data_IF_100256352350
#
_entry.id   IF_100256352350
#
_cell.length_a   1.000
_cell.length_b   1.000
_cell.length_c   1.000
_cell.angle_alpha   90.00
_cell.angle_beta   90.00
_cell.angle_gamma   90.00
#
_symmetry.space_group_name_H-M   'P 1'
#
loop_
_entity.id
_entity.type
_entity.pdbx_description
1 polymer ?
#
# COMPACT_ATOMS: atom_id res chain seq x y z
N UNK A 1 21.04 32.01 -4.67
CA UNK A 1 20.17 31.16 -5.43
C UNK A 1 21.28 29.59 -4.93
N UNK A 2 19.81 29.29 -3.85
CA UNK A 2 19.90 27.69 -2.99
C UNK A 2 19.87 27.22 -4.58
N UNK A 3 20.74 26.16 -5.08
CA UNK A 3 20.33 24.88 -5.94
C UNK A 3 19.01 24.19 -5.14
N UNK A 4 17.80 24.12 -5.78
CA UNK A 4 16.95 23.20 -5.62
C UNK A 4 17.06 21.91 -5.31
N UNK A 5 17.43 21.76 -4.19
CA UNK A 5 17.55 20.13 -4.71
C UNK A 5 16.82 19.44 -5.31
N UNK A 6 17.26 17.86 -5.73
CA UNK A 6 16.42 17.27 -6.34
C UNK A 6 15.60 16.87 -5.44
N UNK A 7 13.93 16.94 -5.50
CA UNK A 7 13.31 16.76 -4.24
C UNK A 7 11.97 15.61 -5.03
N UNK A 8 12.69 14.43 -5.40
CA UNK A 8 11.85 13.31 -5.71
C UNK A 8 11.25 12.27 -4.85
N UNK A 9 10.08 11.66 -4.95
CA UNK A 9 8.75 11.02 -4.20
C UNK A 9 8.96 9.59 -4.52
N UNK A 10 8.39 8.75 -3.66
CA UNK A 10 8.00 7.44 -3.99
C UNK A 10 6.75 6.69 -3.96
N UNK A 11 6.38 6.00 -4.16
CA UNK A 11 5.32 4.83 -4.00
C UNK A 11 5.39 3.79 -3.18
N UNK A 12 4.28 3.96 -2.09
CA UNK A 12 4.11 2.50 -1.26
C UNK A 12 2.80 1.77 -1.80
N UNK A 13 3.33 1.01 -3.25
CA UNK A 13 1.65 -0.03 -3.29
C UNK A 13 2.03 -1.07 -3.00
N UNK A 14 0.81 -1.72 -3.02
CA UNK A 14 0.08 -2.69 -2.18
C UNK A 14 -1.62 -3.03 -3.12
N UNK A 15 -1.76 -4.65 -3.48
CA UNK A 15 -3.33 -4.79 -2.76
C UNK A 15 -3.55 -4.47 -1.71
N UNK A 16 -4.95 -3.88 -1.15
CA UNK A 16 -5.17 -3.80 -0.08
C UNK A 16 -5.55 -4.83 1.05
N UNK A 17 -4.80 -4.26 2.38
CA UNK A 17 -4.21 -5.39 3.48
C UNK A 17 -3.26 -6.53 3.40
N UNK A 18 -2.17 -5.67 2.38
CA UNK A 18 -0.79 -6.44 2.06
C UNK A 18 0.06 -5.84 3.23
N UNK A 19 -0.14 -4.86 3.94
CA UNK A 19 1.13 -4.29 4.88
C UNK A 19 1.44 -3.16 4.86
N UNK A 20 0.63 -2.37 3.92
CA UNK A 20 1.43 -1.10 3.34
C UNK A 20 1.30 -0.35 4.68
N UNK A 21 0.47 -0.15 5.97
CA UNK A 21 0.60 0.79 6.92
C UNK A 21 1.89 0.07 7.48
N UNK A 22 2.20 -0.86 8.04
CA UNK A 22 3.43 -0.60 8.43
C UNK A 22 4.62 -0.18 8.09
N UNK A 23 5.22 0.11 6.37
CA UNK A 23 5.65 0.56 6.26
C UNK A 23 5.54 1.78 6.12
N UNK A 24 4.14 2.40 6.07
CA UNK A 24 4.23 3.72 6.33
C UNK A 24 3.85 4.15 8.06
N UNK A 25 4.22 3.60 8.93
CA UNK A 25 4.64 3.86 10.20
C UNK A 25 6.11 3.52 10.35
N UNK A 26 6.55 2.97 9.74
CA UNK A 26 8.41 2.15 9.59
C UNK A 26 9.06 3.70 9.46
N UNK A 27 8.71 4.18 8.19
CA UNK A 27 9.22 5.28 7.38
C UNK A 27 9.72 6.54 8.42
N UNK A 28 8.49 7.34 8.77
CA UNK A 28 8.31 8.09 9.65
C UNK A 28 9.30 7.73 10.52
N UNK A 29 8.98 6.78 11.72
CA UNK A 29 10.10 6.31 12.91
C UNK A 29 11.05 6.26 12.41
N UNK A 30 11.72 5.58 11.36
CA UNK A 30 13.48 5.86 10.87
C UNK A 30 14.20 7.08 10.75
N UNK A 31 13.06 7.98 10.24
CA UNK A 31 13.71 9.53 9.44
C UNK A 31 13.65 10.03 11.51
N UNK A 32 12.79 9.48 12.02
CA UNK A 32 12.55 10.12 13.85
C UNK A 32 13.76 9.87 14.21
N UNK A 33 14.34 8.67 14.55
CA UNK A 33 15.25 8.31 15.02
C UNK A 33 16.91 8.48 14.23
N UNK A 34 16.49 9.24 12.94
CA UNK A 34 17.68 9.74 12.80
C UNK A 34 18.13 11.37 12.61
N UNK A 35 17.29 11.64 13.67
CA UNK A 35 17.63 13.14 14.21
C UNK A 35 17.82 13.16 15.49
N UNK A 36 18.15 14.38 16.14
CA UNK A 36 18.57 14.32 17.63
C UNK A 36 18.30 13.86 18.49
N UNK A 37 18.17 13.02 19.41
CA UNK A 37 17.56 12.97 20.33
C UNK A 37 16.35 14.10 21.49
N UNK A 38 16.77 15.18 21.34
CA UNK A 38 16.24 16.15 22.05
C UNK A 38 15.28 16.74 20.78
N UNK A 39 15.41 16.42 19.58
CA UNK A 39 14.25 17.02 18.40
C UNK A 39 13.44 15.84 18.32
N UNK A 40 13.25 14.33 18.81
CA UNK A 40 12.08 13.47 18.77
C UNK A 40 11.13 13.92 19.81
N UNK A 41 10.21 14.11 18.61
CA UNK A 41 8.70 13.88 19.34
C UNK A 41 8.69 12.77 19.30
N UNK A 42 6.97 12.47 19.86
CA UNK A 42 6.43 11.03 20.23
C UNK A 42 6.24 10.54 18.91
N UNK A 43 6.09 9.06 18.51
CA UNK A 43 5.42 8.61 17.38
C UNK A 43 3.74 8.49 17.24
N UNK A 44 2.96 9.67 16.47
CA UNK A 44 1.61 10.02 16.63
C UNK A 44 1.25 8.85 15.61
N UNK A 45 0.34 7.99 15.65
CA UNK A 45 -0.05 7.45 14.05
C UNK A 45 -0.94 8.23 13.40
N UNK A 46 -1.73 9.02 13.50
CA UNK A 46 -2.62 9.54 13.08
C UNK A 46 -2.13 10.83 12.53
N UNK A 47 -1.10 11.32 12.74
CA UNK A 47 -0.52 12.16 12.41
C UNK A 47 0.65 12.36 11.60
N UNK A 48 1.41 10.76 11.95
CA UNK A 48 2.70 10.79 11.48
C UNK A 48 2.83 9.74 10.33
N UNK A 49 1.41 8.67 10.18
CA UNK A 49 1.18 8.09 8.93
C UNK A 49 0.83 8.76 7.69
N UNK A 50 0.50 10.26 8.22
CA UNK A 50 0.09 10.60 6.79
C UNK A 50 1.28 11.05 5.82
N UNK A 51 1.99 9.99 5.56
CA UNK A 51 3.53 9.86 4.57
C UNK A 51 3.24 10.34 3.85
N UNK A 52 2.19 11.32 3.42
CA UNK A 52 1.60 11.66 2.29
C UNK A 52 0.59 11.14 1.45
N UNK A 53 -0.29 12.09 0.95
CA UNK A 53 -2.25 11.94 -0.10
C UNK A 53 -1.99 10.59 -0.63
N UNK A 54 -2.92 9.76 -0.58
CA UNK A 54 -3.07 8.55 -1.17
C UNK A 54 -3.67 8.61 -2.61
N UNK A 55 -2.65 8.13 -3.59
CA UNK A 55 -3.07 8.65 -5.02
C UNK A 55 -5.12 8.25 -5.49
N UNK A 56 -5.26 8.19 -5.01
CA UNK A 56 -7.07 7.98 -5.28
C UNK A 56 -7.48 9.35 -4.42
N UNK A 57 -6.80 10.46 -3.30
CA UNK A 57 -7.45 11.42 -3.11
C UNK A 57 -7.67 12.50 -3.74
N UNK A 58 -9.14 12.45 -3.80
CA UNK A 58 -10.16 13.44 -4.91
C UNK A 58 -9.60 15.34 -4.93
N UNK A 59 -9.18 15.47 -3.10
CA UNK A 59 -8.89 16.47 -3.37
C UNK A 59 -7.52 16.90 -4.26
N UNK A 60 -6.57 16.17 -4.00
CA UNK A 60 -5.22 16.11 -4.48
C UNK A 60 -5.50 16.20 -6.12
N UNK A 61 -6.11 15.04 -6.70
CA UNK A 61 -6.50 15.08 -7.98
C UNK A 61 -7.14 16.20 -8.61
N UNK A 62 -8.04 16.65 -7.92
CA UNK A 62 -8.97 18.22 -8.50
C UNK A 62 -8.01 19.11 -8.22
N UNK A 63 -6.93 19.41 -7.23
CA UNK A 63 -5.99 20.56 -7.30
C UNK A 63 -5.24 20.31 -8.42
N UNK A 64 -4.59 19.28 -8.77
CA UNK A 64 -3.34 18.74 -9.65
C UNK A 64 -3.84 18.74 -11.45
N UNK A 65 -5.36 18.39 -11.42
CA UNK A 65 -5.80 18.50 -12.23
C UNK A 65 -6.55 19.87 -13.14
N UNK A 66 -6.93 20.54 -12.32
CA UNK A 66 -7.71 21.54 -12.31
C UNK A 66 -8.83 21.65 -12.86
N UNK A 67 -9.27 20.30 -12.66
CA UNK A 67 -10.74 19.82 -13.03
C UNK A 67 -11.34 19.23 -11.67
N UNK A 68 -12.56 19.32 -11.50
CA UNK A 68 -13.36 18.71 -10.73
C UNK A 68 -13.47 17.21 -10.71
N UNK A 69 -12.88 16.23 -10.47
CA UNK A 69 -13.17 14.54 -10.96
C UNK A 69 -14.53 14.38 -10.37
N UNK A 70 -15.25 14.99 -10.04
CA UNK A 70 -16.44 14.41 -10.21
C UNK A 70 -17.42 14.55 -11.33
N UNK A 71 -16.74 15.25 -12.21
CA UNK A 71 -17.48 15.36 -13.19
C UNK A 71 -17.57 14.87 -14.34
N UNK A 72 -16.45 13.77 -14.06
CA UNK A 72 -15.73 12.17 -15.24
C UNK A 72 -15.92 11.35 -14.84
N UNK A 73 -16.32 10.61 -15.80
CA UNK A 73 -16.38 9.13 -16.38
C UNK A 73 -14.66 8.61 -15.70
N UNK A 74 -15.08 7.62 -15.37
CA UNK A 74 -13.72 6.50 -15.09
C UNK A 74 -12.78 6.20 -16.41
N UNK A 75 -13.67 6.83 -17.61
CA UNK A 75 -12.71 6.32 -19.30
C UNK A 75 -12.03 7.80 -19.25
N UNK A 76 -12.55 8.82 -18.52
CA UNK A 76 -12.07 10.27 -18.63
C UNK A 76 -11.27 10.47 -17.79
N UNK A 77 -11.68 9.96 -16.38
CA UNK A 77 -10.66 10.35 -15.35
C UNK A 77 -9.39 9.30 -15.23
N UNK A 78 -9.01 8.42 -15.81
CA UNK A 78 -7.84 7.46 -15.49
C UNK A 78 -6.85 7.72 -16.17
N UNK A 79 -6.88 8.13 -17.69
CA UNK A 79 -6.10 8.58 -18.40
C UNK A 79 -5.53 9.47 -17.96
N UNK A 80 -5.96 10.28 -17.04
CA UNK A 80 -5.91 12.09 -16.29
C UNK A 80 -5.01 11.72 -15.32
N UNK A 81 -5.17 10.68 -14.82
CA UNK A 81 -4.50 10.58 -12.90
C UNK A 81 -3.64 10.16 -13.31
N UNK A 82 -2.11 9.69 -14.23
CA UNK A 82 -1.22 9.81 -14.49
C UNK A 82 -0.27 11.03 -14.60
N UNK A 83 -1.46 12.08 -14.68
CA UNK A 83 -0.82 13.87 -15.20
C UNK A 83 -0.86 14.82 -13.66
N UNK A 84 -1.43 14.07 -12.98
CA UNK A 84 -1.36 14.63 -11.54
C UNK A 84 0.06 14.24 -10.83
N UNK A 85 0.23 15.43 -11.29
CA UNK A 85 1.96 15.39 -10.53
C UNK A 85 2.67 15.22 -11.64
N UNK A 86 2.84 16.22 -12.56
CA UNK A 86 3.61 16.95 -13.32
C UNK A 86 3.83 18.34 -13.03
N UNK A 87 3.13 19.41 -12.44
CA UNK A 87 3.32 20.20 -12.10
C UNK A 87 4.53 19.94 -10.55
N UNK A 88 5.56 20.70 -10.78
CA UNK A 88 6.37 20.36 -9.39
C UNK A 88 6.06 21.54 -8.45
N UNK A 89 5.43 22.58 -8.65
CA UNK A 89 5.42 23.22 -7.83
C UNK A 89 4.60 23.03 -6.38
N UNK A 90 3.65 21.70 -6.01
CA UNK A 90 2.88 21.72 -5.35
C UNK A 90 3.44 19.94 -4.87
N UNK A 91 4.65 19.54 -4.61
CA UNK A 91 5.16 18.11 -4.19
C UNK A 91 6.31 19.00 -3.04
N UNK A 92 6.05 20.15 -3.24
CA UNK A 92 7.66 20.80 -2.20
C UNK A 92 7.49 21.20 -1.21
N UNK A 93 6.42 20.68 -0.83
CA UNK A 93 6.22 20.81 1.17
C UNK A 93 5.81 19.46 2.10
N UNK A 94 6.59 18.78 2.06
CA UNK A 94 6.23 17.61 3.00
C UNK A 94 5.67 16.14 2.64
N UNK A 95 5.44 16.14 1.47
CA UNK A 95 4.89 14.60 0.97
C UNK A 95 6.32 13.85 0.38
N UNK A 96 6.54 12.87 0.91
CA UNK A 96 7.37 11.66 -0.24
C UNK A 96 7.02 10.47 -0.67
N UNK A 97 6.29 9.82 0.16
CA UNK A 97 5.54 8.56 -0.18
C UNK A 97 4.23 8.69 -0.15
N UNK A 98 3.62 8.24 -1.28
CA UNK A 98 2.57 8.01 -1.93
C UNK A 98 1.83 6.69 -1.94
N UNK A 99 1.04 6.73 -0.79
CA UNK A 99 0.56 5.22 -0.82
C UNK A 99 -0.38 5.09 -2.11
N UNK A 100 -0.43 3.75 -2.53
CA UNK A 100 -1.11 3.29 -4.31
C UNK A 100 -2.00 1.64 -3.53
N UNK A 101 -3.28 1.89 -4.37
CA UNK A 101 -3.59 0.31 -3.87
C UNK A 101 -4.56 0.12 -5.37
N UNK A 102 -4.04 1.21 -6.44
CA UNK A 102 -4.64 0.97 -7.69
C UNK A 102 -3.63 0.05 -8.73
N UNK A 103 -4.13 -0.77 -9.77
CA UNK A 103 -3.09 -1.39 -10.45
C UNK A 103 -2.40 -0.58 -11.41
N UNK A 104 -1.29 -0.56 -11.37
CA UNK A 104 -0.50 0.49 -12.39
C UNK A 104 -0.92 1.20 -13.23
N UNK A 105 -1.66 0.03 -13.85
CA UNK A 105 -2.60 0.66 -15.34
C UNK A 105 -3.97 -0.06 -14.74
N UNK A 106 -5.03 0.32 -15.57
CA UNK A 106 -6.32 0.30 -15.12
C UNK A 106 -6.97 -0.01 -16.96
N UNK A 107 -7.66 -0.62 -17.50
CA UNK A 107 -8.67 -0.58 -18.24
C UNK A 107 -8.89 0.56 -18.76
N UNK A 108 -8.85 1.63 -18.05
CA UNK A 108 -10.15 2.58 -18.93
C UNK A 108 -8.35 3.38 -19.31
N UNK A 109 -7.72 3.77 -18.41
CA UNK A 109 -5.96 4.16 -18.50
C UNK A 109 -5.43 4.21 -20.06
N UNK A 110 -5.96 3.92 -21.05
CA UNK A 110 -5.62 3.77 -22.33
C UNK A 110 -4.08 3.02 -22.61
N UNK A 111 -3.65 2.66 -21.28
CA UNK A 111 -2.00 2.07 -21.41
C UNK A 111 -1.44 3.05 -20.66
N UNK A 112 -1.85 4.29 -20.10
CA UNK A 112 -1.03 4.89 -19.24
C UNK A 112 -1.05 4.41 -17.38
N UNK A 113 0.06 4.31 -17.20
CA UNK A 113 0.13 4.73 -15.58
C UNK A 113 -0.84 5.60 -15.20
N UNK A 114 -1.46 4.92 -14.14
CA UNK A 114 -2.53 5.27 -13.15
C UNK A 114 -2.07 6.71 -12.48
N UNK A 115 -0.43 6.56 -12.05
CA UNK A 115 -0.06 7.25 -10.82
C UNK A 115 0.81 7.94 -11.89
N UNK A 116 1.32 9.13 -10.98
CA UNK A 116 2.42 9.72 -12.28
C UNK A 116 3.96 9.24 -11.78
N UNK A 117 5.00 8.92 -13.25
CA UNK A 117 6.02 8.95 -13.20
C UNK A 117 7.19 9.89 -12.91
N UNK A 118 6.75 11.02 -13.81
CA UNK A 118 7.37 12.28 -13.51
C UNK A 118 8.34 12.55 -11.87
N UNK A 119 9.80 12.53 -11.61
CA UNK A 119 9.57 13.01 -10.71
C UNK A 119 9.65 11.79 -9.31
N UNK A 120 9.33 10.15 -9.84
CA UNK A 120 9.35 9.64 -8.85
C UNK A 120 10.48 8.43 -9.20
N UNK A 121 11.08 8.80 -7.91
CA UNK A 121 12.45 7.85 -7.79
C UNK A 121 11.95 5.92 -7.52
N UNK A 122 11.47 5.83 -7.14
CA UNK A 122 10.87 4.19 -7.60
C UNK A 122 9.27 3.73 -6.35
N UNK A 123 9.17 2.88 -6.71
CA UNK A 123 7.75 1.92 -6.04
C UNK A 123 8.48 1.30 -4.98
N UNK A 124 8.12 0.75 -3.76
CA UNK A 124 7.90 -0.29 -3.16
C UNK A 124 6.71 -1.01 -3.38
N UNK A 125 6.71 -2.10 -3.44
CA UNK A 125 5.58 -2.82 -4.34
C UNK A 125 5.41 -4.05 -2.78
N UNK A 126 4.23 -3.90 -2.05
CA UNK A 126 4.52 -4.72 -1.25
C UNK A 126 3.61 -5.96 -1.17
N UNK A 127 3.56 -7.30 -0.94
CA UNK A 127 3.32 -8.29 -1.61
C UNK A 127 3.07 -9.21 -0.55
N UNK A 128 1.70 -9.58 -0.06
CA UNK A 128 1.31 -10.28 0.63
C UNK A 128 0.25 -11.56 0.19
N UNK A 129 0.31 -13.11 0.79
CA UNK A 129 -0.33 -14.27 0.45
C UNK A 129 -1.56 -13.74 0.21
N UNK A 130 -2.32 -14.39 -0.87
CA UNK A 130 -3.65 -14.20 -1.16
C UNK A 130 -4.79 -14.76 -0.21
N UNK A 131 -4.25 -15.77 0.23
CA UNK A 131 -5.60 -16.00 0.96
C UNK A 131 -5.36 -15.70 2.35
N UNK A 132 -4.53 -14.83 3.29
CA UNK A 132 -3.94 -14.15 4.25
C UNK A 132 -4.91 -12.33 3.71
N UNK A 133 -4.67 -12.11 2.63
CA UNK A 133 -5.60 -10.49 2.24
C UNK A 133 -6.84 -10.61 2.04
N UNK A 134 -7.01 -12.40 1.72
CA UNK A 134 -8.85 -12.85 2.07
C UNK A 134 -9.44 -12.55 3.62
N UNK A 135 -8.58 -13.19 4.26
CA UNK A 135 -9.15 -13.38 5.79
C UNK A 135 -8.89 -11.46 6.35
N UNK A 136 -7.69 -10.98 5.72
CA UNK A 136 -7.59 -9.40 6.43
C UNK A 136 -8.69 -8.27 5.83
N UNK A 137 -9.03 -8.97 4.66
CA UNK A 137 -9.81 -7.99 3.77
C UNK A 137 -11.44 -8.18 4.85
N UNK A 138 -11.76 -10.09 4.74
CA UNK A 138 -12.92 -10.07 5.61
C UNK A 138 -12.93 -9.31 6.88
N UNK A 139 -12.71 -9.14 7.67
CA UNK A 139 -11.98 -8.05 9.14
C UNK A 139 -12.43 -6.77 8.94
N UNK A 140 -11.30 -6.28 7.94
CA UNK A 140 -11.52 -4.74 7.09
C UNK A 140 -12.84 -4.54 7.14
N UNK A 141 -13.60 -5.07 5.95
CA UNK A 141 -15.06 -4.70 5.21
C UNK A 141 -16.00 -5.59 5.90
N UNK A 142 -15.76 -6.00 6.63
CA UNK A 142 -16.96 -7.26 7.22
C UNK A 142 -17.54 -8.17 6.43
N UNK A 143 -16.66 -8.11 5.56
CA UNK A 143 -17.46 -8.96 4.14
C UNK A 143 -17.45 -10.89 4.57
N UNK A 144 -18.30 -11.71 4.46
CA UNK A 144 -17.69 -12.94 4.07
C UNK A 144 -16.42 -13.05 3.41
N UNK A 145 -16.18 -14.57 4.24
CA UNK A 145 -14.65 -15.05 2.84
C UNK A 145 -15.07 -15.50 1.65
N UNK A 146 -16.14 -15.97 1.31
CA UNK A 146 -16.36 -16.14 -0.33
C UNK A 146 -16.68 -14.71 -0.79
N UNK A 147 -17.03 -13.85 -0.72
CA UNK A 147 -17.43 -12.53 -1.24
C UNK A 147 -15.65 -12.39 -1.30
N UNK A 148 -14.61 -12.17 -0.51
CA UNK A 148 -13.34 -12.04 -0.57
C UNK A 148 -12.72 -12.80 -1.15
N UNK A 149 -12.99 -13.85 -1.48
CA UNK A 149 -12.15 -14.70 -2.47
C UNK A 149 -12.44 -14.16 -4.11
N UNK A 150 -14.39 -14.15 -4.18
CA UNK A 150 -14.53 -13.59 -5.69
C UNK A 150 -13.81 -12.42 -5.68
N UNK A 151 -13.55 -11.16 -4.94
CA UNK A 151 -12.89 -9.72 -5.01
C UNK A 151 -11.16 -9.92 -5.45
N UNK A 152 -10.95 -10.89 -4.85
CA UNK A 152 -9.19 -11.12 -5.29
C UNK A 152 -8.97 -12.00 -6.99
N UNK A 153 -10.31 -12.92 -7.28
CA UNK A 153 -10.56 -13.50 -8.42
C UNK A 153 -11.27 -12.86 -9.16
N UNK A 154 -11.36 -11.58 -9.30
CA UNK A 154 -12.31 -10.45 -10.13
C UNK A 154 -11.81 -9.74 -11.03
N UNK A 155 -11.45 -9.68 -12.13
CA UNK A 155 -10.80 -8.58 -13.13
C UNK A 155 -10.91 -7.16 -13.18
N UNK A 156 -12.48 -7.12 -12.65
CA UNK A 156 -12.91 -5.53 -12.73
C UNK A 156 -12.85 -5.03 -11.31
N UNK A 157 -12.16 -6.24 -9.89
CA UNK A 157 -12.11 -5.50 -8.71
C UNK A 157 -11.54 -3.81 -8.44
N UNK A 158 -12.91 -2.98 -8.00
CA UNK A 158 -12.24 -2.12 -6.86
C UNK A 158 -12.79 -1.67 -5.89
N UNK A 159 -12.37 -0.89 -5.42
CA UNK A 159 -12.58 0.12 -4.32
C UNK A 159 -13.35 1.30 -4.61
N UNK A 160 -14.50 1.88 -3.83
CA UNK A 160 -15.34 2.55 -4.15
C UNK A 160 -16.02 2.62 -5.93
N UNK A 161 -16.00 1.77 -6.28
CA UNK A 161 -16.33 1.32 -8.00
C UNK A 161 -17.72 1.56 -8.28
N UNK A 162 -18.62 2.66 -7.64
CA UNK A 162 -19.68 3.63 -7.68
C UNK A 162 -19.72 4.81 -8.44
N UNK A 163 -20.77 5.40 -9.17
CA UNK A 163 -20.99 6.42 -9.90
C UNK A 163 -21.37 7.49 -8.29
N UNK A 164 -20.82 7.50 -7.12
CA UNK A 164 -20.93 8.43 -6.01
C UNK A 164 -19.95 9.48 -6.85
N UNK A 165 -20.57 10.46 -6.95
CA UNK A 165 -19.60 11.83 -7.46
C UNK A 165 -19.40 12.37 -6.44
N UNK A 166 -18.77 12.12 -4.95
CA UNK A 166 -18.98 12.92 -3.80
C UNK A 166 -18.14 12.34 -2.50
N UNK A 167 -17.46 11.40 -2.94
CA UNK A 167 -16.22 10.50 -1.55
C UNK A 167 -14.83 11.51 -2.11
N UNK A 168 -13.98 11.28 -0.59
CA UNK A 168 -13.03 11.89 -0.85
C UNK A 168 -12.01 11.34 -1.32
N UNK A 169 -11.97 9.99 -1.88
CA UNK A 169 -11.21 9.69 -2.96
C UNK A 169 -12.33 9.39 -4.24
N UNK A 170 -11.19 8.63 -5.11
CA UNK A 170 -11.78 8.32 -6.69
C UNK A 170 -11.67 6.69 -6.95
N UNK A 171 -12.76 6.52 -7.74
CA UNK A 171 -12.13 4.39 -7.61
C UNK A 171 -10.93 4.20 -7.33
N UNK A 172 -11.09 3.29 -6.96
CA UNK A 172 -9.21 2.40 -6.81
C UNK A 172 -9.46 1.70 -7.30
N UNK A 173 -8.73 1.16 -8.83
CA UNK A 173 -8.89 0.36 -9.81
C UNK A 173 -7.46 -1.16 -9.29
N UNK A 174 -8.09 -2.39 -9.00
CA UNK A 174 -7.24 -3.20 -8.44
C UNK A 174 -7.24 -4.46 -9.72
N UNK A 175 -8.46 -4.78 -10.54
CA UNK A 175 -8.56 -6.05 -10.53
C UNK A 175 -7.81 -6.94 -10.07
N UNK A 176 -8.14 -8.40 -10.75
CA UNK A 176 -7.52 -9.53 -9.96
C UNK A 176 -6.14 -9.23 -9.43
N UNK A 177 -5.84 -9.80 -8.61
CA UNK A 177 -4.83 -10.04 -7.18
C UNK A 177 -3.53 -10.33 -7.93
N UNK A 178 -3.82 -11.55 -9.02
CA UNK A 178 -2.54 -12.05 -9.82
C UNK A 178 -2.42 -10.65 -11.06
N UNK A 179 -3.10 -10.10 -11.53
CA UNK A 179 -2.63 -8.81 -12.45
C UNK A 179 -2.64 -7.85 -11.89
N UNK A 180 -3.06 -7.23 -10.85
CA UNK A 180 -2.00 -5.79 -9.93
C UNK A 180 -0.92 -6.61 -9.73
N UNK A 181 -0.54 -7.38 -9.03
CA UNK A 181 0.99 -8.13 -8.72
C UNK A 181 2.05 -7.78 -10.43
N UNK A 182 1.30 -8.12 -11.53
CA UNK A 182 2.23 -8.16 -12.46
C UNK A 182 1.87 -7.04 -12.92
N UNK A 183 0.98 -5.82 -12.78
CA UNK A 183 1.25 -4.63 -13.31
C UNK A 183 2.01 -3.67 -12.53
N UNK A 184 2.43 -4.19 -11.72
CA UNK A 184 3.47 -3.29 -10.68
C UNK A 184 4.71 -3.77 -10.64
N UNK A 185 5.21 -4.96 -10.86
CA UNK A 185 6.26 -6.22 -10.71
C UNK A 185 6.95 -6.02 -12.16
N UNK A 186 6.08 -5.95 -13.49
CA UNK A 186 6.43 -6.11 -14.57
C UNK A 186 6.43 -4.73 -15.25
N UNK A 187 6.12 -3.53 -14.79
CA UNK A 187 6.65 -2.61 -15.51
C UNK A 187 7.94 -2.15 -15.67
N UNK A 188 8.56 -1.09 -16.11
CA UNK A 188 9.57 -0.84 -16.29
C UNK A 188 9.85 0.55 -16.14
N UNK A 189 9.05 1.23 -15.85
CA UNK A 189 8.74 2.93 -16.27
C UNK A 189 9.34 3.54 -14.79
N UNK A 190 9.03 2.47 -13.42
CA UNK A 190 9.83 3.04 -12.20
C UNK A 190 10.64 1.76 -11.79
N UNK A 191 11.95 2.58 -11.10
CA UNK A 191 12.22 1.41 -10.47
C UNK A 191 11.66 0.59 -9.24
N UNK A 192 11.61 -0.51 -9.27
CA UNK A 192 10.83 -0.77 -7.76
C UNK A 192 11.37 -2.06 -6.95
N UNK A 193 11.32 -2.02 -6.08
CA UNK A 193 11.71 -3.28 -4.89
C UNK A 193 10.60 -3.79 -4.55
N UNK A 194 10.65 -5.19 -4.28
CA UNK A 194 9.51 -6.28 -4.01
C UNK A 194 9.51 -6.38 -2.74
N UNK A 195 8.75 -5.91 -1.75
CA UNK A 195 8.64 -6.89 -0.50
C UNK A 195 7.32 -7.99 -0.02
N UNK A 196 7.70 -9.03 0.30
CA UNK A 196 6.80 -9.92 0.71
C UNK A 196 6.53 -9.17 2.30
N UNK A 197 5.15 -9.25 2.67
CA UNK A 197 4.65 -8.93 3.98
C UNK A 197 4.86 -10.22 5.19
N UNK A 198 5.32 -11.54 4.88
CA UNK A 198 5.72 -12.65 5.40
C UNK A 198 7.50 -12.26 5.74
N UNK A 199 8.24 -12.23 4.16
CA UNK A 199 9.48 -11.83 4.88
C UNK A 199 9.75 -10.29 5.94
N UNK A 200 9.12 -9.46 5.95
CA UNK A 200 8.36 -8.59 7.30
C UNK A 200 8.53 -8.96 8.47
N UNK A 201 7.67 -10.09 8.66
CA UNK A 201 7.56 -11.09 9.63
C UNK A 201 8.88 -12.00 10.32
N UNK A 202 9.37 -12.65 9.03
CA UNK A 202 10.35 -13.50 9.53
C UNK A 202 11.93 -13.38 9.56
N UNK A 203 12.21 -12.10 8.71
CA UNK A 203 13.36 -11.83 8.33
C UNK A 203 13.42 -10.11 7.76
N UNK A 204 12.63 -9.55 9.38
CA UNK A 204 12.25 -8.64 9.75
C UNK A 204 13.72 -7.76 9.26
N UNK A 205 14.87 -7.41 9.56
CA UNK A 205 15.97 -6.54 9.80
C UNK A 205 16.23 -6.62 8.66
N UNK A 206 16.69 -7.70 7.67
CA UNK A 206 17.27 -7.57 6.05
C UNK A 206 15.98 -7.09 5.43
N UNK A 207 14.89 -7.21 5.21
CA UNK A 207 13.81 -7.00 5.05
C UNK A 207 13.61 -5.39 4.99
N UNK A 208 13.83 -4.86 5.91
CA UNK A 208 13.48 -3.52 6.70
C UNK A 208 15.22 -2.91 5.74
N UNK A 209 15.86 -3.38 6.25
CA UNK A 209 17.23 -2.74 5.48
C UNK A 209 17.46 -2.07 4.07
N UNK A 210 16.90 -3.71 3.60
CA UNK A 210 16.66 -3.33 1.76
C UNK A 210 15.96 -2.30 1.57
N UNK A 211 15.19 -2.52 2.71
CA UNK A 211 13.59 -1.08 2.34
C UNK A 211 14.35 0.16 2.34
N UNK A 212 15.19 0.61 3.65
CA UNK A 212 15.40 1.37 3.99
C UNK A 212 16.95 2.28 3.28
N UNK A 213 17.15 1.29 2.10
CA UNK A 213 18.89 1.60 1.08
C UNK A 213 17.87 2.25 0.02
N UNK A 214 16.95 1.03 -0.22
CA UNK A 214 16.28 2.13 -1.63
C UNK A 214 15.34 2.81 -1.91
N UNK A 215 15.09 3.05 -0.23
CA UNK A 215 14.48 4.43 -0.31
C UNK A 215 15.27 5.83 0.09
N UNK A 216 16.67 5.78 -0.25
CA UNK A 216 17.96 6.43 0.25
C UNK A 216 18.07 7.05 1.81
N UNK A 217 17.60 6.06 2.54
CA UNK A 217 17.31 6.86 3.85
C UNK A 217 18.48 6.86 4.87
N UNK A 218 18.74 5.66 5.11
CA UNK A 218 20.03 5.03 6.05
C UNK A 218 20.66 3.39 6.22
N UNK A 219 21.78 3.30 5.95
CA UNK A 219 22.23 1.75 6.33
C UNK A 219 22.57 1.85 7.55
N UNK A 220 21.93 2.37 8.29
CA UNK A 220 22.51 1.64 9.87
C UNK A 220 21.37 0.78 10.02
N UNK A 221 22.08 -0.39 10.28
CA UNK A 221 21.10 -1.54 11.17
C UNK A 221 20.34 -1.52 12.66
N UNK A 222 21.29 -0.60 13.30
CA UNK A 222 21.25 -0.39 14.83
C UNK A 222 19.71 0.82 14.46
N UNK A 223 19.88 1.43 13.96
CA UNK A 223 18.44 2.49 13.59
C UNK A 223 17.58 2.02 12.67
N UNK A 224 17.50 0.91 12.21
CA UNK A 224 16.68 0.27 11.58
C UNK A 224 15.79 -0.81 12.66
N UNK A 225 16.54 -1.74 13.22
CA UNK A 225 16.02 -2.37 14.33
C UNK A 225 15.37 -1.87 15.55
N UNK A 226 15.69 -0.66 15.70
CA UNK A 226 14.96 0.46 16.53
C UNK A 226 13.98 0.93 16.28
N UNK A 227 13.67 1.25 15.06
CA UNK A 227 12.21 1.23 14.32
C UNK A 227 11.45 0.18 13.79
N UNK A 228 11.75 -0.91 13.74
CA UNK A 228 11.51 -2.27 13.81
C UNK A 228 10.72 -2.62 15.10
N UNK A 229 11.08 -2.66 16.68
CA UNK A 229 11.10 -2.54 17.25
C UNK A 229 9.92 -1.82 18.26
N UNK A 230 10.07 -0.40 17.61
CA UNK A 230 9.65 0.99 17.80
C UNK A 230 7.79 0.63 16.42
N UNK A 231 7.87 -0.21 15.77
CA UNK A 231 6.92 -0.26 15.34
C UNK A 231 6.13 -1.90 14.82
N UNK A 232 6.99 -2.68 15.77
CA UNK A 232 5.66 -3.90 16.17
C UNK A 232 4.57 -3.86 16.01
N UNK A 233 3.85 -4.71 15.80
CA UNK A 233 2.52 -4.80 15.29
C UNK A 233 1.84 -4.20 17.54
N UNK A 234 2.31 -5.35 18.34
CA UNK A 234 2.04 -5.12 19.69
C UNK A 234 2.08 -3.68 19.81
N UNK A 235 3.32 -2.56 19.30
CA UNK A 235 3.23 -1.38 20.05
C UNK A 235 2.06 -0.57 18.87
N UNK A 236 2.14 -1.25 17.81
CA UNK A 236 1.09 -0.32 17.08
C UNK A 236 -0.06 -0.40 17.62
N UNK A 237 -0.77 -1.51 18.32
CA UNK A 237 -1.80 -1.57 19.08
C UNK A 237 -2.00 -0.79 20.48
N UNK A 238 -1.37 -0.50 21.13
CA UNK A 238 -0.86 0.02 21.89
C UNK A 238 -1.62 1.61 21.91
N UNK A 239 -0.22 1.96 20.94
CA UNK A 239 -0.35 3.54 20.14
C UNK A 239 -2.07 3.43 19.50
N UNK A 240 -2.85 2.63 18.89
CA UNK A 240 -4.10 2.86 18.47
C UNK A 240 -4.92 2.84 19.65
N UNK A 241 -4.86 2.05 20.88
CA UNK A 241 -5.51 2.06 21.60
C UNK A 241 -5.12 3.51 22.39
N UNK A 242 -4.19 4.05 22.48
CA UNK A 242 -3.81 5.41 23.25
C UNK A 242 -4.28 6.76 22.58
N UNK A 243 -4.38 6.73 21.02
CA UNK A 243 -5.20 7.87 20.53
C UNK A 243 -6.32 7.43 20.43
N UNK A 244 -7.46 6.45 20.92
CA UNK A 244 -8.63 6.32 20.71
C UNK A 244 -8.87 5.46 19.47
N UNK A 245 -7.63 4.90 18.55
CA UNK A 245 -8.44 4.62 17.47
C UNK A 245 -7.53 5.52 15.94
N UNK A 246 -7.24 4.50 15.09
CA UNK A 246 -6.59 4.41 13.83
C UNK A 246 -7.58 5.23 12.98
N UNK A 247 -7.50 6.91 12.55
CA UNK A 247 -7.98 7.33 11.37
C UNK A 247 -8.63 6.53 9.81
N UNK A 248 -7.82 5.45 9.74
CA UNK A 248 -8.27 4.24 8.42
C UNK A 248 -8.44 2.99 9.19
N UNK A 249 -9.34 3.56 10.17
CA UNK A 249 -10.42 2.34 10.85
C UNK A 249 -11.66 1.98 10.33
N UNK A 250 -12.39 1.05 9.72
CA UNK A 250 -13.29 1.21 9.53
C UNK A 250 -14.44 1.11 10.46
N UNK A 251 -16.08 2.18 10.23
CA UNK A 251 -16.92 1.66 11.33
C UNK A 251 -17.09 0.26 11.61
N UNK A 252 -17.36 -0.12 13.04
CA UNK A 252 -17.85 -1.91 13.18
C UNK A 252 -16.72 -3.02 13.02
N UNK A 253 -15.42 -1.89 12.72
CA UNK A 253 -14.09 -3.19 13.41
C UNK A 253 -13.74 -2.55 14.58
N UNK A 254 -13.80 -3.70 15.57
CA UNK A 254 -13.08 -3.64 16.37
C UNK A 254 -11.55 -2.59 17.11
N UNK A 255 -10.41 -3.78 15.92
CA UNK A 255 -9.32 -2.84 16.13
C UNK A 255 -8.72 -3.04 14.60
N UNK A 256 -7.60 -2.06 13.63
CA UNK A 256 -7.04 -1.94 12.96
C UNK A 256 -5.65 -2.72 12.84
N UNK A 257 -5.64 -3.04 13.66
CA UNK A 257 -4.12 -3.73 14.04
C UNK A 257 -4.07 -4.90 14.77
N UNK A 258 -4.41 -6.11 13.93
CA UNK A 258 -4.80 -7.52 15.05
C UNK A 258 -3.99 -8.29 15.01
N UNK A 259 -3.56 -9.26 14.01
CA UNK A 259 -2.77 -10.68 14.79
C UNK A 259 -0.98 -9.95 14.00
N UNK A 260 -1.16 -9.37 12.85
CA UNK A 260 -0.09 -9.21 12.37
C UNK A 260 0.88 -10.53 11.81
N UNK A 261 -0.61 -11.62 11.93
CA UNK A 261 0.51 -12.94 11.50
C UNK A 261 0.27 -13.07 10.13
N UNK A 262 1.14 -14.20 9.59
CA UNK A 262 0.97 -14.59 8.56
C UNK A 262 0.15 -16.08 8.52
N UNK A 263 -0.46 -16.58 7.43
CA UNK A 263 -0.62 -18.37 7.17
C UNK A 263 -2.37 -18.34 7.60
N UNK A 264 -2.78 -17.52 8.55
CA UNK A 264 -4.29 -17.49 8.92
C UNK A 264 -5.41 -17.48 8.40
N UNK A 265 -4.87 -17.53 6.63
CA UNK A 265 -5.81 -18.17 5.25
C UNK A 265 -5.93 -19.20 5.65
N UNK A 266 -4.64 -20.39 5.75
CA UNK A 266 -4.17 -21.79 5.60
C UNK A 266 -5.75 -22.18 6.55
N UNK A 267 -5.72 -21.41 7.75
CA UNK A 267 -6.58 -21.63 8.88
C UNK A 267 -8.17 -21.82 8.61
N UNK A 268 -8.67 -20.61 8.17
CA UNK A 268 -9.85 -19.90 8.21
C UNK A 268 -10.83 -20.10 6.56
N UNK A 269 -9.96 -20.39 5.71
CA UNK A 269 -10.56 -20.56 3.90
C UNK A 269 -10.48 -21.80 4.14
N UNK A 270 -11.88 -22.35 3.79
CA UNK A 270 -11.90 -24.07 3.16
C UNK A 270 -11.50 -24.07 1.77
N UNK A 271 -10.96 -25.34 2.02
CA UNK A 271 -10.08 -26.60 1.29
C UNK A 271 -10.97 -25.96 -0.30
N UNK A 272 -12.36 -25.44 -0.51
CA UNK A 272 -12.04 -25.23 -1.60
C UNK A 272 -11.75 -23.66 -2.15
N UNK A 273 -11.85 -23.07 -1.38
CA UNK A 273 -11.61 -21.63 -1.51
C UNK A 273 -10.07 -21.26 -1.62
N UNK A 274 -9.67 -22.20 -1.23
CA UNK A 274 -7.61 -22.13 -1.12
C UNK A 274 -7.26 -22.72 -2.41
N UNK A 275 -7.62 -23.86 -3.03
CA UNK A 275 -7.90 -24.85 -4.04
C UNK A 275 -8.14 -23.21 -5.31
N UNK A 276 -9.43 -22.78 -5.74
CA UNK A 276 -9.57 -21.93 -6.12
C UNK A 276 -8.59 -20.74 -6.24
N UNK A 277 -8.44 -20.23 -5.30
CA UNK A 277 -7.02 -19.48 -5.13
C UNK A 277 -5.66 -19.69 -5.80
N UNK A 278 -5.00 -20.83 -5.30
CA UNK A 278 -4.03 -21.44 -5.83
C UNK A 278 -4.29 -21.64 -7.96
N UNK A 279 -5.68 -22.34 -8.10
CA UNK A 279 -5.38 -22.50 -9.46
C UNK A 279 -5.57 -21.25 -9.97
N UNK A 280 -6.40 -20.62 -9.72
CA UNK A 280 -6.48 -19.42 -9.84
C UNK A 280 -5.11 -17.99 -10.56
N UNK A 281 -4.57 -17.94 -9.36
CA UNK A 281 -3.56 -17.12 -9.25
C UNK A 281 -1.86 -17.74 -9.37
N UNK A 282 -2.31 -19.03 -9.72
CA UNK A 282 -0.67 -20.22 -9.43
C UNK A 282 0.37 -19.34 -10.57
N UNK A 283 0.13 -19.04 -11.70
CA UNK A 283 1.40 -18.10 -12.10
C UNK A 283 2.23 -17.37 -11.04
N UNK A 284 2.07 -16.33 -10.46
CA UNK A 284 2.47 -15.58 -9.33
C UNK A 284 2.76 -16.03 -7.95
N UNK A 285 1.55 -16.85 -7.47
CA UNK A 285 2.00 -17.76 -6.05
C UNK A 285 3.29 -18.06 -6.46
N UNK A 286 3.65 -19.27 -7.70
CA UNK A 286 4.89 -20.04 -8.02
C UNK A 286 6.04 -18.85 -8.11
N UNK A 287 5.75 -18.12 -8.59
CA UNK A 287 7.18 -16.78 -9.05
C UNK A 287 7.56 -16.08 -7.63
N UNK A 288 6.33 -15.88 -6.76
CA UNK A 288 6.70 -15.30 -5.24
C UNK A 288 6.91 -16.50 -3.90
N UNK A 289 7.15 -17.65 -4.39
CA UNK A 289 7.33 -18.99 -3.55
C UNK A 289 5.76 -19.02 -2.49
N UNK A 290 4.48 -18.54 -2.99
CA UNK A 290 3.64 -18.40 -2.03
C UNK A 290 3.11 -20.14 -2.32
N UNK A 291 3.71 -21.06 -2.99
CA UNK A 291 3.16 -22.30 -2.79
C UNK A 291 3.36 -23.22 -1.31
N UNK A 292 2.53 -23.38 -0.21
CA UNK A 292 2.66 -24.25 0.67
C UNK A 292 2.75 -25.16 -0.09
N UNK A 293 3.33 -26.42 0.80
CA UNK A 293 3.71 -27.90 0.13
C UNK A 293 2.00 -28.16 -0.23
N UNK A 294 1.07 -28.50 -1.30
CA UNK A 294 0.81 -29.10 -2.24
C UNK A 294 0.69 -30.87 -1.86
N UNK A 295 1.74 -31.19 -1.02
CA UNK A 295 0.94 -32.48 -0.66
C UNK A 295 1.37 -32.38 0.83
N UNK A 296 0.04 -32.97 1.10
CA UNK A 296 0.01 -34.09 2.26
C UNK A 296 -2.13 -33.59 2.42
#
# INVERSE_FOLDING_TARGET
MMAKKDQGYWYLASYPKSGNTWCRVFIPELKRLSVRQEEREELNLNRDVETGAIASSRHWLNDQLGINTCDLSYAELDPLRGLAGQTANLFAEGERFHKVHDAFRSPDSKGRPIVCTNGCKGVVYILRHPEDVAVSLSHFFSWDLPRCVNFLMDPSASLLGGEGHGGHQVRQFMGRWDRHVKSWVDQTELPSLVIRYEDMLDDGQNTFLKLAKFLELTSDEELVNQAIANTSIDRLKKLEDEVGGFDEKPDGCERFFRSGKSGEGAEKLSIEQRRRLYKGLEDVMNRFSYTGSSDE
#
